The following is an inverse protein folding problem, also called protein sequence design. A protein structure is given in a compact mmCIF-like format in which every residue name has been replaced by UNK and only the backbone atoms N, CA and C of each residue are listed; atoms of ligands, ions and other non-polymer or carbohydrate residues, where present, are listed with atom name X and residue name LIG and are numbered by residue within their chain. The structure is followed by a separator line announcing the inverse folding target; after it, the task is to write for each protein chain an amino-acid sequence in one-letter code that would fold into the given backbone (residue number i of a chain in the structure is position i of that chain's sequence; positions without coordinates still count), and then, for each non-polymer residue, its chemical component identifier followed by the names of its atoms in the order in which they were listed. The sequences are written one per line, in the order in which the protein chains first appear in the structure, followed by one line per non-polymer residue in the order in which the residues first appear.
data_IF_693515473145
#
_entry.id   IF_693515473145
#
_cell.length_a   1.000
_cell.length_b   1.000
_cell.length_c   1.000
_cell.angle_alpha   90.00
_cell.angle_beta   90.00
_cell.angle_gamma   90.00
#
_symmetry.space_group_name_H-M   'P 1'
#
loop_
_entity.id
_entity.type
_entity.pdbx_description
1 polymer ?
#
# COMPACT_ATOMS: atom_id res chain seq x y z
N UNK A 1 21.92 33.85 31.70
CA UNK A 1 20.65 34.11 32.21
C UNK A 1 19.69 33.53 30.88
N UNK A 2 18.84 32.27 31.19
CA UNK A 2 18.40 31.72 30.16
C UNK A 2 18.25 30.54 30.13
N UNK A 3 17.66 29.90 31.06
CA UNK A 3 17.03 28.41 31.40
C UNK A 3 16.36 28.03 30.54
N UNK A 4 16.34 26.32 30.06
CA UNK A 4 15.03 25.60 29.55
C UNK A 4 14.80 25.93 27.91
N UNK A 5 14.86 25.08 27.13
CA UNK A 5 14.22 23.45 27.55
C UNK A 5 14.28 22.98 26.11
N UNK A 6 14.62 21.69 26.33
CA UNK A 6 14.52 20.19 25.72
C UNK A 6 13.26 20.32 24.24
N UNK A 7 13.18 20.05 23.44
CA UNK A 7 12.04 19.03 22.80
C UNK A 7 12.65 18.28 22.43
N UNK A 8 12.82 17.16 23.53
CA UNK A 8 13.13 15.72 23.53
C UNK A 8 11.47 15.50 22.96
N UNK A 9 11.46 14.38 21.40
CA UNK A 9 10.33 14.35 21.05
C UNK A 9 9.50 12.94 21.22
N UNK A 10 8.70 12.36 22.37
CA UNK A 10 8.32 11.92 22.76
C UNK A 10 7.52 10.76 22.22
N UNK A 11 6.48 11.27 21.22
CA UNK A 11 5.77 10.76 20.50
C UNK A 11 6.25 9.41 18.98
N UNK A 12 7.55 9.53 19.09
CA UNK A 12 7.83 7.77 18.55
C UNK A 12 7.67 7.00 19.30
N UNK A 13 8.16 7.05 20.66
CA UNK A 13 7.93 5.64 21.34
C UNK A 13 6.60 5.39 21.78
N UNK A 14 5.77 6.79 21.82
CA UNK A 14 4.42 6.30 22.01
C UNK A 14 3.79 5.77 20.85
N UNK A 15 3.91 5.69 19.40
CA UNK A 15 3.62 4.84 18.58
C UNK A 15 4.56 3.24 18.07
N UNK A 16 5.69 3.39 18.70
CA UNK A 16 6.09 2.12 18.99
C UNK A 16 5.57 0.89 19.90
N UNK A 17 5.28 2.07 21.32
CA UNK A 17 4.67 1.19 22.24
C UNK A 17 3.08 0.70 21.64
N UNK A 18 2.21 1.47 21.36
CA UNK A 18 1.08 0.84 21.09
C UNK A 18 1.11 -0.19 19.64
N UNK A 19 1.76 0.18 18.87
CA UNK A 19 2.13 -0.55 18.05
C UNK A 19 2.51 -2.42 18.61
N UNK A 20 3.71 -2.30 19.48
CA UNK A 20 3.76 -3.28 20.25
C UNK A 20 2.99 -4.28 20.94
N UNK A 21 1.49 -3.38 21.46
CA UNK A 21 0.60 -3.76 22.20
C UNK A 21 -0.41 -4.26 21.61
N UNK A 22 -0.73 -3.59 20.49
CA UNK A 22 -1.59 -3.78 19.19
C UNK A 22 -1.46 -5.38 18.62
N UNK A 23 0.06 -5.50 18.81
CA UNK A 23 0.22 -6.86 17.77
C UNK A 23 -0.01 -7.83 19.08
N UNK A 24 0.65 -7.50 20.48
CA UNK A 24 0.13 -8.28 21.36
C UNK A 24 -1.08 -9.32 22.03
N UNK A 25 -2.22 -8.44 20.98
CA UNK A 25 -3.55 -8.12 21.23
C UNK A 25 -4.10 -9.59 20.29
N UNK A 26 -3.51 -9.55 19.24
CA UNK A 26 -3.89 -10.55 18.22
C UNK A 26 -2.99 -12.41 18.17
N UNK A 27 -3.11 -12.66 19.58
CA UNK A 27 -2.50 -13.89 20.04
C UNK A 27 -3.83 -14.96 20.54
N UNK A 28 -4.62 -15.08 19.61
CA UNK A 28 -4.89 -15.99 19.35
C UNK A 28 -5.97 -16.51 18.31
N UNK A 29 -5.22 -17.66 17.54
CA UNK A 29 -5.11 -18.36 16.84
C UNK A 29 -4.14 -18.44 15.59
N UNK A 30 -3.19 -19.77 15.99
CA UNK A 30 -3.06 -20.94 15.29
C UNK A 30 -1.64 -20.16 14.67
N UNK A 31 -0.48 -19.79 14.48
CA UNK A 31 0.42 -19.43 13.85
C UNK A 31 2.24 -19.65 14.79
N UNK A 32 2.28 -20.97 14.87
CA UNK A 32 3.64 -21.15 15.93
C UNK A 32 4.67 -21.26 14.38
N UNK A 33 4.39 -21.16 13.45
CA UNK A 33 5.51 -21.01 12.41
C UNK A 33 5.71 -19.54 11.80
N UNK A 34 5.05 -18.51 11.99
CA UNK A 34 5.30 -17.34 11.79
C UNK A 34 6.00 -16.41 13.01
N UNK A 35 6.18 -16.86 14.10
CA UNK A 35 6.78 -16.03 15.40
C UNK A 35 8.74 -15.86 15.00
N UNK A 36 9.07 -17.44 14.14
CA UNK A 36 10.41 -17.76 14.00
C UNK A 36 11.30 -16.30 12.78
N UNK A 37 10.17 -16.20 11.85
CA UNK A 37 10.40 -15.39 10.84
C UNK A 37 9.98 -14.06 10.90
N UNK A 38 9.46 -13.65 11.69
CA UNK A 38 9.03 -12.28 12.51
C UNK A 38 10.40 -11.82 13.93
N UNK A 39 10.71 -12.97 14.30
CA UNK A 39 12.12 -12.71 14.92
C UNK A 39 13.27 -12.37 14.17
N UNK A 40 13.64 -12.91 12.89
CA UNK A 40 14.49 -12.58 12.33
C UNK A 40 14.34 -11.51 11.52
N UNK A 41 13.48 -11.01 10.84
CA UNK A 41 13.15 -9.78 10.42
C UNK A 41 13.27 -8.69 11.03
N UNK A 42 12.82 -8.49 12.39
CA UNK A 42 13.36 -7.79 13.72
C UNK A 42 14.55 -7.79 14.02
N UNK A 43 15.43 -8.50 13.67
CA UNK A 43 16.65 -8.78 14.34
C UNK A 43 17.83 -8.12 13.09
N UNK A 44 16.97 -8.18 11.68
CA UNK A 44 18.13 -7.65 10.77
C UNK A 44 17.66 -6.52 10.45
N UNK A 45 16.54 -5.60 10.97
CA UNK A 45 15.86 -4.31 10.89
C UNK A 45 16.45 -3.85 11.89
N UNK A 46 17.17 -4.09 13.28
CA UNK A 46 17.48 -3.43 14.51
C UNK A 46 18.97 -3.54 13.88
N UNK A 47 19.54 -4.73 13.11
CA UNK A 47 21.11 -4.46 13.05
C UNK A 47 21.58 -3.47 11.97
N UNK A 48 20.69 -3.64 10.80
CA UNK A 48 20.74 -2.30 9.69
C UNK A 48 21.01 -0.87 10.13
N UNK A 49 19.83 -0.52 11.16
CA UNK A 49 19.60 0.68 12.26
C UNK A 49 20.88 0.97 12.69
N UNK A 50 21.58 0.05 13.56
CA UNK A 50 22.79 -0.08 14.59
C UNK A 50 23.88 0.53 13.58
N UNK A 51 24.27 -0.06 12.24
CA UNK A 51 25.10 0.09 11.59
C UNK A 51 25.00 1.68 10.64
N UNK A 52 23.87 1.94 10.52
CA UNK A 52 23.82 3.25 10.15
C UNK A 52 23.98 4.20 11.01
N UNK A 53 24.12 4.08 12.34
CA UNK A 53 24.38 4.71 13.63
C UNK A 53 25.65 5.19 13.57
N UNK A 54 26.32 4.20 13.72
CA UNK A 54 27.63 4.40 13.40
C UNK A 54 28.71 4.91 12.22
N UNK A 55 28.06 4.68 11.34
CA UNK A 55 28.42 5.44 10.01
C UNK A 55 28.08 6.82 9.68
N UNK A 56 27.39 7.55 10.42
CA UNK A 56 26.64 8.71 10.25
C UNK A 56 27.75 9.62 11.64
N UNK A 57 27.99 8.64 12.62
CA UNK A 57 28.82 9.28 14.12
C UNK A 57 30.28 9.35 13.29
N UNK A 58 31.17 9.53 12.58
CA UNK A 58 31.98 9.29 12.00
C UNK A 58 32.29 10.97 11.26
N UNK A 59 30.94 11.49 10.31
CA UNK A 59 30.84 12.24 9.63
C UNK A 59 30.96 13.43 10.35
N UNK A 60 30.96 13.67 11.54
CA UNK A 60 30.95 15.17 12.50
C UNK A 60 32.47 15.59 12.00
N UNK A 61 32.55 16.89 11.29
CA UNK A 61 33.18 17.56 11.52
C UNK A 61 33.61 18.14 13.19
N UNK A 62 35.16 18.40 13.58
CA UNK A 62 34.97 18.50 14.45
C UNK A 62 34.52 20.26 15.12
N UNK A 63 34.27 20.66 16.45
CA UNK A 63 33.92 22.09 16.46
C UNK A 63 35.31 23.06 16.48
N UNK A 64 36.00 22.55 16.46
CA UNK A 64 37.02 23.61 16.04
C UNK A 64 37.22 24.21 14.56
N UNK A 65 36.59 23.44 13.50
CA UNK A 65 36.42 23.57 12.36
C UNK A 65 35.67 24.52 11.86
N UNK A 66 34.38 24.83 12.44
CA UNK A 66 32.96 25.13 12.82
C UNK A 66 33.67 27.03 12.95
N UNK A 67 34.31 27.35 13.87
CA UNK A 67 34.92 28.50 14.30
C UNK A 67 35.58 29.35 13.52
N UNK A 68 36.35 28.62 12.60
CA UNK A 68 36.83 29.09 11.61
C UNK A 68 36.64 29.86 10.55
N UNK A 69 35.04 29.54 10.19
CA UNK A 69 34.06 29.94 9.35
C UNK A 69 33.10 30.97 9.70
N UNK A 70 33.18 31.47 10.86
CA UNK A 70 32.24 32.27 11.22
C UNK A 70 32.81 33.56 11.33
N UNK A 71 34.29 33.80 11.30
CA UNK A 71 34.74 34.98 11.71
C UNK A 71 34.93 36.22 10.54
N UNK A 72 34.38 35.66 9.42
CA UNK A 72 34.56 36.86 8.04
C UNK A 72 33.52 37.45 7.33
N UNK A 73 32.24 37.38 8.30
CA UNK A 73 30.91 37.56 7.48
C UNK A 73 29.91 38.93 8.64
N UNK A 74 30.53 39.27 8.98
CA UNK A 74 29.61 40.19 9.85
C UNK A 74 29.51 41.83 9.38
N UNK A 75 30.58 41.90 8.62
CA UNK A 75 30.54 43.34 7.45
C UNK A 75 29.53 43.91 6.57
N UNK A 76 28.61 42.80 6.33
CA UNK A 76 27.55 43.23 4.94
C UNK A 76 26.47 43.35 5.68
N UNK A 77 25.84 43.40 6.48
CA UNK A 77 24.24 43.28 6.58
C UNK A 77 23.63 44.57 7.17
N UNK A 78 24.17 45.86 6.36
CA UNK A 78 23.68 47.21 6.63
C UNK A 78 22.56 47.65 5.73
N UNK A 79 22.64 46.73 4.71
CA UNK A 79 21.46 47.12 3.45
C UNK A 79 20.55 45.88 3.00
N UNK A 80 19.84 45.79 3.87
CA UNK A 80 18.09 44.99 3.17
C UNK A 80 16.88 45.71 3.23
N UNK A 81 16.44 45.90 2.16
CA UNK A 81 14.76 46.15 2.81
C UNK A 81 14.03 45.63 2.66
N UNK A 82 12.98 45.76 3.65
CA UNK A 82 11.82 44.39 4.56
C UNK A 82 11.28 43.86 3.17
N UNK A 83 11.82 42.53 2.87
CA UNK A 83 11.22 41.08 2.62
C UNK A 83 9.81 40.98 2.29
N UNK A 84 8.63 41.17 0.96
CA UNK A 84 7.48 40.99 1.35
C UNK A 84 7.15 39.76 1.57
N UNK A 85 5.98 39.04 2.44
CA UNK A 85 5.37 38.13 2.56
C UNK A 85 5.44 37.40 1.68
N UNK A 86 6.23 36.30 1.78
CA UNK A 86 6.44 34.84 0.63
C UNK A 86 4.82 34.21 0.76
N UNK A 87 3.76 34.57 -0.05
CA UNK A 87 2.79 33.90 -0.77
C UNK A 87 2.68 32.39 -0.54
N UNK A 88 2.89 31.83 1.03
CA UNK A 88 2.42 30.37 0.83
C UNK A 88 1.33 30.32 -0.51
N UNK A 89 2.07 29.21 -1.59
CA UNK A 89 0.84 28.45 -2.61
C UNK A 89 0.33 27.44 -1.54
N UNK A 90 -1.08 27.25 -1.90
CA UNK A 90 -2.05 26.98 -1.46
C UNK A 90 -1.99 25.29 -1.74
N UNK A 91 -2.02 24.45 -0.57
CA UNK A 91 -1.42 23.25 -0.78
C UNK A 91 -2.68 22.62 -1.79
N UNK A 92 -2.28 21.28 -2.34
CA UNK A 92 -3.25 20.94 -3.29
C UNK A 92 -4.22 20.01 -2.23
N UNK A 93 -5.63 20.25 -2.83
CA UNK A 93 -6.44 19.85 -2.00
C UNK A 93 -6.73 18.51 -2.11
N UNK A 94 -6.75 17.22 -0.91
CA UNK A 94 -6.60 15.58 -1.13
C UNK A 94 -7.61 15.26 -2.31
N UNK A 95 -7.00 14.21 -2.95
CA UNK A 95 -7.83 13.25 -3.38
C UNK A 95 -9.43 13.18 -2.73
N UNK A 96 -9.95 12.95 -3.52
CA UNK A 96 -11.29 12.27 -3.57
C UNK A 96 -11.82 11.64 -3.93
N UNK A 97 -12.54 10.04 -2.84
CA UNK A 97 -12.23 8.92 -3.24
C UNK A 97 -13.98 8.63 -3.21
N UNK A 98 -14.40 8.31 -4.41
CA UNK A 98 -15.74 8.33 -4.20
C UNK A 98 -16.54 6.84 -2.81
N UNK A 99 -17.03 7.14 -2.33
CA UNK A 99 -17.55 6.17 -1.13
C UNK A 99 -18.84 4.75 -1.94
N UNK A 100 -19.62 5.08 -2.78
CA UNK A 100 -19.79 4.28 -3.39
C UNK A 100 -19.48 3.51 -4.62
N UNK A 101 -19.82 2.77 -5.35
CA UNK A 101 -19.60 1.88 -6.34
C UNK A 101 -19.92 2.80 -7.72
N UNK A 102 -20.06 2.83 -8.47
CA UNK A 102 -19.78 3.29 -9.75
C UNK A 102 -21.03 2.70 -10.67
N UNK A 103 -20.81 1.37 -10.54
CA UNK A 103 -21.57 0.71 -11.05
C UNK A 103 -22.01 -0.84 -10.42
N UNK A 104 -23.15 -1.33 -10.27
CA UNK A 104 -23.13 -2.41 -9.70
C UNK A 104 -23.82 -3.64 -10.85
N UNK A 105 -23.32 -4.89 -10.61
CA UNK A 105 -23.61 -5.83 -11.38
C UNK A 105 -24.10 -7.09 -10.11
N UNK A 106 -25.51 -7.77 -10.80
CA UNK A 106 -25.86 -8.97 -10.29
C UNK A 106 -25.32 -9.97 -10.92
N UNK A 107 -25.00 -10.94 -9.82
CA UNK A 107 -24.37 -11.70 -10.02
C UNK A 107 -24.85 -13.01 -9.74
N UNK A 108 -26.06 -13.38 -10.14
CA UNK A 108 -26.81 -14.96 -9.47
C UNK A 108 -26.22 -16.31 -10.18
N UNK A 109 -25.89 -16.77 -8.87
CA UNK A 109 -25.06 -18.47 -8.97
C UNK A 109 -23.63 -18.25 -8.57
N UNK A 110 -23.37 -16.61 -8.08
CA UNK A 110 -21.54 -16.95 -8.01
C UNK A 110 -21.60 -17.68 -6.65
N UNK A 111 -20.67 -18.69 -6.77
CA UNK A 111 -20.20 -19.59 -5.78
C UNK A 111 -19.14 -18.69 -4.85
N UNK A 112 -19.49 -18.83 -3.74
CA UNK A 112 -18.84 -18.10 -2.35
C UNK A 112 -17.84 -19.35 -1.76
N UNK A 113 -16.74 -19.26 -2.86
CA UNK A 113 -15.15 -20.02 -2.66
C UNK A 113 -14.29 -19.55 -2.68
N UNK A 114 -13.19 -19.48 -1.63
CA UNK A 114 -12.10 -18.63 -1.51
C UNK A 114 -11.11 -18.69 -2.23
N UNK A 115 -11.13 -20.66 -3.03
CA UNK A 115 -9.83 -21.36 -3.71
C UNK A 115 -10.27 -20.72 -5.20
N UNK A 116 -11.85 -20.75 -5.47
CA UNK A 116 -11.79 -20.38 -6.97
C UNK A 116 -11.42 -18.66 -7.62
N UNK A 117 -11.34 -19.27 -8.97
CA UNK A 117 -10.62 -17.71 -9.18
C UNK A 117 -11.57 -17.30 -10.98
N UNK A 118 -13.09 -16.52 -10.48
CA UNK A 118 -13.90 -16.73 -11.30
C UNK A 118 -14.28 -15.68 -11.78
N UNK A 119 -12.93 -14.55 -11.96
CA UNK A 119 -13.79 -13.38 -12.28
C UNK A 119 -11.75 -13.04 -12.69
N UNK A 120 -12.11 -12.33 -14.12
CA UNK A 120 -10.76 -11.79 -14.84
C UNK A 120 -11.15 -10.58 -15.80
N UNK A 121 -10.42 -9.58 -16.13
CA UNK A 121 -10.91 -8.49 -16.06
C UNK A 121 -9.52 -8.05 -17.45
N UNK A 122 -10.23 -8.14 -18.89
CA UNK A 122 -9.55 -7.91 -19.72
C UNK A 122 -9.15 -6.40 -19.68
N UNK A 123 -7.92 -6.79 -20.92
CA UNK A 123 -7.34 -4.80 -21.48
C UNK A 123 -8.34 -4.53 -22.22
N UNK A 124 -9.35 -5.22 -23.13
CA UNK A 124 -10.09 -4.98 -24.09
C UNK A 124 -11.42 -4.19 -23.36
N UNK A 125 -11.20 -3.84 -21.94
CA UNK A 125 -12.51 -3.75 -20.81
C UNK A 125 -13.82 -4.40 -20.75
N UNK A 126 -13.67 -5.98 -20.98
CA UNK A 126 -14.51 -6.68 -20.93
C UNK A 126 -14.38 -7.42 -19.50
N UNK A 127 -15.23 -7.74 -18.43
CA UNK A 127 -15.44 -8.94 -17.00
C UNK A 127 -15.57 -10.27 -17.50
N UNK A 128 -14.94 -10.75 -17.22
CA UNK A 128 -15.11 -12.32 -17.72
C UNK A 128 -15.71 -12.60 -16.24
N UNK A 129 -16.76 -13.57 -16.19
CA UNK A 129 -17.24 -13.55 -14.69
C UNK A 129 -18.32 -15.66 -14.89
N UNK A 130 -17.63 -15.98 -13.69
CA UNK A 130 -18.17 -17.61 -13.70
C UNK A 130 -19.45 -17.61 -13.19
N UNK A 131 -20.81 -17.71 -12.94
CA UNK A 131 -21.62 -17.91 -12.17
C UNK A 131 -22.07 -19.49 -11.99
N UNK A 132 -21.61 -20.06 -11.42
CA UNK A 132 -21.87 -21.59 -11.24
C UNK A 132 -21.46 -22.26 -12.51
N UNK A 133 -22.50 -23.10 -13.58
CA UNK A 133 -22.27 -23.24 -14.63
C UNK A 133 -22.04 -22.35 -15.96
N UNK A 134 -22.12 -21.76 -15.56
CA UNK A 134 -22.12 -20.21 -16.74
C UNK A 134 -20.79 -19.62 -16.51
N UNK A 135 -20.60 -18.81 -17.82
CA UNK A 135 -19.82 -17.87 -18.22
C UNK A 135 -20.30 -16.58 -18.73
N UNK A 136 -20.17 -15.61 -18.31
CA UNK A 136 -20.87 -14.18 -18.18
C UNK A 136 -19.69 -13.46 -18.79
N UNK A 137 -19.66 -12.59 -20.00
CA UNK A 137 -19.35 -11.64 -20.59
C UNK A 137 -19.43 -9.96 -19.80
N UNK A 138 -19.32 -9.18 -19.57
CA UNK A 138 -19.83 -7.68 -19.70
C UNK A 138 -18.88 -6.58 -19.69
N UNK A 139 -19.05 -5.88 -20.51
CA UNK A 139 -19.00 -4.80 -21.67
C UNK A 139 -18.38 -3.52 -20.62
N UNK A 140 -17.63 -3.09 -20.07
CA UNK A 140 -17.66 -2.09 -19.29
C UNK A 140 -17.84 -0.82 -19.88
N UNK A 141 -17.72 -0.68 -21.35
CA UNK A 141 -18.03 0.38 -21.99
C UNK A 141 -19.17 0.32 -22.43
N UNK A 142 -20.17 -0.38 -22.42
CA UNK A 142 -21.63 -0.38 -23.27
C UNK A 142 -22.38 -0.71 -22.12
N UNK A 143 -22.24 -1.50 -21.11
CA UNK A 143 -22.34 -2.01 -19.96
C UNK A 143 -23.51 -3.17 -20.56
N UNK A 144 -23.06 -3.82 -21.44
CA UNK A 144 -23.92 -5.27 -21.76
C UNK A 144 -23.36 -6.23 -21.19
N UNK A 145 -24.54 -7.34 -20.97
CA UNK A 145 -24.20 -8.90 -20.41
C UNK A 145 -24.11 -9.24 -21.66
N UNK A 146 -23.43 -10.40 -21.86
CA UNK A 146 -23.37 -11.72 -22.96
C UNK A 146 -23.19 -12.96 -22.18
N UNK A 147 -24.20 -13.60 -22.11
CA UNK A 147 -23.52 -14.99 -21.83
C UNK A 147 -23.06 -15.71 -23.04
N UNK A 148 -21.53 -16.32 -22.22
CA UNK A 148 -20.57 -16.49 -23.38
C UNK A 148 -20.50 -18.51 -23.43
N UNK A 149 -21.43 -19.09 -22.35
CA UNK A 149 -21.38 -20.38 -22.30
C UNK A 149 -22.35 -21.17 -21.12
N UNK A 150 -22.92 -21.53 -21.38
CA UNK A 150 -23.61 -22.67 -20.10
C UNK A 150 -23.42 -23.81 -20.57
N UNK A 151 -22.81 -24.61 -19.17
CA UNK A 151 -22.64 -26.03 -19.17
C UNK A 151 -23.50 -26.68 -18.90
N UNK A 152 -24.05 -28.02 -19.31
CA UNK A 152 -25.19 -28.74 -18.76
C UNK A 152 -24.94 -29.04 -16.96
N UNK A 153 -25.81 -28.96 -16.33
CA UNK A 153 -26.21 -28.89 -14.58
C UNK A 153 -24.90 -30.56 -14.05
N UNK A 154 -24.70 -31.39 -15.22
CA UNK A 154 -23.72 -32.92 -15.32
C UNK A 154 -22.53 -31.98 -14.68
N UNK A 155 -22.33 -31.09 -15.78
CA UNK A 155 -20.41 -30.68 -15.55
C UNK A 155 -20.84 -29.73 -13.78
N UNK A 156 -19.92 -29.70 -13.63
CA UNK A 156 -19.29 -29.07 -12.06
C UNK A 156 -19.24 -27.72 -12.27
N UNK A 157 -19.41 -26.92 -11.46
CA UNK A 157 -19.06 -24.96 -11.82
C UNK A 157 -17.90 -24.90 -12.15
N UNK A 158 -17.66 -23.64 -12.79
CA UNK A 158 -16.13 -23.40 -13.27
C UNK A 158 -15.86 -23.34 -11.57
N UNK A 159 -14.40 -23.54 -12.10
CA UNK A 159 -13.24 -23.41 -10.82
C UNK A 159 -12.28 -22.10 -11.14
N UNK A 160 -12.13 -21.86 -12.63
CA UNK A 160 -11.18 -20.82 -12.61
C UNK A 160 -11.08 -19.79 -14.20
N UNK A 161 -11.07 -18.62 -13.95
CA UNK A 161 -11.31 -18.43 -15.40
C UNK A 161 -9.69 -17.47 -15.70
N UNK A 162 -9.12 -17.38 -17.12
CA UNK A 162 -7.83 -16.97 -17.12
C UNK A 162 -7.94 -16.32 -18.44
N UNK A 163 -7.97 -15.24 -18.94
CA UNK A 163 -7.58 -14.20 -20.19
C UNK A 163 -6.04 -14.00 -20.35
N UNK A 164 -6.46 -14.52 -21.97
CA UNK A 164 -5.40 -13.88 -22.50
C UNK A 164 -4.80 -12.82 -22.80
N UNK A 165 -3.80 -12.40 -22.62
CA UNK A 165 -2.96 -10.29 -22.56
C UNK A 165 -3.64 -10.09 -24.04
N UNK A 166 -3.89 -10.71 -24.38
CA UNK A 166 -4.88 -10.46 -26.18
C UNK A 166 -5.86 -10.20 -25.71
N UNK A 167 -7.11 -10.64 -24.87
CA UNK A 167 -7.78 -9.79 -24.31
C UNK A 167 -9.19 -10.42 -24.75
N UNK A 168 -8.89 -11.72 -26.00
CA UNK A 168 -9.45 -12.43 -26.84
C UNK A 168 -10.18 -13.91 -26.71
N UNK A 169 -8.66 -14.56 -26.34
CA UNK A 169 -8.79 -16.24 -25.54
C UNK A 169 -9.26 -15.62 -24.27
N UNK A 170 -9.94 -16.51 -23.59
CA UNK A 170 -10.58 -16.88 -22.24
C UNK A 170 -10.54 -18.29 -22.12
N UNK A 171 -9.64 -18.38 -21.19
CA UNK A 171 -9.19 -20.02 -20.39
C UNK A 171 -10.27 -20.65 -19.36
N UNK A 172 -11.23 -21.24 -19.52
CA UNK A 172 -12.13 -21.67 -18.47
C UNK A 172 -11.82 -23.31 -17.93
N UNK A 173 -11.18 -23.33 -16.15
CA UNK A 173 -10.93 -24.40 -15.91
C UNK A 173 -12.19 -24.92 -15.02
N UNK A 174 -12.47 -26.42 -15.29
CA UNK A 174 -13.69 -26.80 -14.02
C UNK A 174 -13.14 -27.85 -13.11
N UNK A 175 -13.44 -28.40 -12.32
CA UNK A 175 -12.95 -29.35 -11.17
C UNK A 175 -13.02 -31.02 -11.90
N UNK A 176 -12.84 -31.56 -12.93
CA UNK A 176 -12.49 -32.12 -13.63
C UNK A 176 -11.14 -32.74 -14.21
N UNK A 177 -10.22 -31.59 -13.94
CA UNK A 177 -8.84 -31.69 -14.27
C UNK A 177 -8.30 -31.49 -15.37
#
# INVERSE_FOLDING_TARGET
MGSVLFSSTPWLWFMLLNWFWLWKGEESRSTRCTIKQAEAITSAITEVLNDSLENVSESFVSKAEMQKIEMLQDSNLSNLNPVKSSQFKPLKPPRRIPQRSERTFEAPGIVDDFYLKILDWSSANVLAVALDNSVCLWDAFTGSVTELVTYNEDIRPVTSINRAHDGLHLGVGFNNG
#
